data_IF_312229621289
#
_entry.id   IF_312229621289
#
_cell.length_a   1.000
_cell.length_b   1.000
_cell.length_c   1.000
_cell.angle_alpha   90.00
_cell.angle_beta   90.00
_cell.angle_gamma   90.00
#
_symmetry.space_group_name_H-M   'P 1'
#
loop_
_entity.id
_entity.type
_entity.pdbx_description
1 polymer ?
#
# COMPACT_ATOMS: atom_id res chain seq x y z
N UNK A 1 -15.22 11.70 -26.86
CA UNK A 1 -14.87 13.09 -25.83
C UNK A 1 -13.54 12.66 -24.94
N UNK A 2 -12.21 12.42 -25.32
CA UNK A 2 -11.38 11.77 -24.77
C UNK A 2 -11.03 12.14 -23.55
N UNK A 3 -10.45 11.95 -23.08
CA UNK A 3 -10.05 12.69 -21.44
C UNK A 3 -8.58 12.42 -21.68
N UNK A 4 -7.44 13.90 -21.92
CA UNK A 4 -6.40 13.95 -21.79
C UNK A 4 -5.91 13.15 -20.48
N UNK A 5 -4.77 12.24 -20.45
CA UNK A 5 -3.94 12.25 -18.90
C UNK A 5 -3.38 13.00 -19.08
N UNK A 6 -3.24 14.00 -18.19
CA UNK A 6 -2.39 14.84 -18.02
C UNK A 6 -1.08 14.50 -16.89
N UNK A 7 0.07 14.22 -18.37
CA UNK A 7 1.19 14.40 -17.43
C UNK A 7 2.01 14.39 -16.36
N UNK A 8 1.01 14.11 -15.16
CA UNK A 8 1.69 14.22 -13.67
C UNK A 8 2.20 12.82 -13.39
N UNK A 9 4.18 12.42 -13.63
CA UNK A 9 4.54 11.47 -13.43
C UNK A 9 3.77 10.53 -11.93
N UNK A 10 3.74 9.66 -12.27
CA UNK A 10 3.00 8.42 -11.18
C UNK A 10 3.77 8.97 -9.61
N UNK A 11 2.76 9.90 -9.00
CA UNK A 11 3.12 10.24 -7.88
C UNK A 11 2.90 9.18 -6.87
N UNK A 12 3.63 8.79 -6.06
CA UNK A 12 3.59 7.50 -4.70
C UNK A 12 2.49 7.73 -4.18
N UNK A 13 1.51 6.95 -3.52
CA UNK A 13 0.06 7.36 -2.28
C UNK A 13 1.26 6.86 -1.78
N UNK A 14 1.41 7.58 -0.40
CA UNK A 14 2.03 8.06 1.19
C UNK A 14 0.95 8.16 1.49
N UNK A 15 1.05 7.17 2.73
CA UNK A 15 0.02 7.70 4.14
C UNK A 15 0.96 8.06 4.94
N UNK A 16 0.60 8.88 6.02
CA UNK A 16 1.32 9.58 7.36
C UNK A 16 0.39 9.06 8.45
N UNK A 17 0.91 8.24 8.95
CA UNK A 17 -0.30 7.64 10.25
C UNK A 17 0.72 8.65 11.55
N UNK A 18 -0.15 9.04 12.63
CA UNK A 18 0.39 9.02 13.92
C UNK A 18 -0.17 8.30 15.09
N UNK A 19 0.70 7.74 15.45
CA UNK A 19 0.61 6.73 16.68
C UNK A 19 0.40 7.59 17.72
N UNK A 20 -0.33 7.14 18.70
CA UNK A 20 -0.70 7.63 20.09
C UNK A 20 0.24 7.83 20.54
N UNK A 21 0.75 9.40 20.57
CA UNK A 21 1.76 9.63 21.96
C UNK A 21 3.42 9.93 21.33
N UNK A 22 3.91 9.32 19.67
CA UNK A 22 5.11 9.57 19.39
C UNK A 22 4.71 10.65 17.98
N UNK A 23 6.02 10.90 17.23
CA UNK A 23 6.78 11.23 15.58
C UNK A 23 5.75 10.66 14.95
N UNK A 24 5.18 11.50 14.00
CA UNK A 24 4.49 11.19 12.24
C UNK A 24 5.80 10.36 11.86
N UNK A 25 5.06 9.09 10.94
CA UNK A 25 6.00 7.95 10.15
C UNK A 25 5.72 8.03 8.76
N UNK A 26 6.17 8.39 8.18
CA UNK A 26 5.76 8.22 6.06
C UNK A 26 5.56 6.61 6.30
N UNK A 27 4.36 5.89 5.82
CA UNK A 27 4.70 4.49 5.69
C UNK A 27 3.82 4.22 4.14
N UNK A 28 3.80 3.26 3.69
CA UNK A 28 3.48 3.51 2.37
C UNK A 28 2.07 2.98 2.96
N UNK A 29 0.82 2.50 2.22
CA UNK A 29 -0.18 2.16 2.50
C UNK A 29 -0.67 0.65 2.26
N UNK A 30 -1.36 -0.11 3.36
CA UNK A 30 -1.52 -1.05 3.73
C UNK A 30 -1.79 -1.63 5.48
N UNK A 31 -2.06 -2.92 5.73
CA UNK A 31 -2.51 -3.77 6.50
C UNK A 31 -2.62 -5.08 6.38
N UNK A 32 -3.00 -5.78 7.57
CA UNK A 32 -3.24 -7.47 7.37
C UNK A 32 -4.22 -7.75 6.35
N UNK A 33 -3.94 -8.81 5.77
CA UNK A 33 -5.02 -9.56 4.79
C UNK A 33 -6.32 -9.91 4.92
N UNK A 34 -6.57 -10.29 6.29
CA UNK A 34 -8.15 -10.78 6.64
C UNK A 34 -8.52 -12.11 6.18
N UNK A 35 -7.26 -12.90 5.73
CA UNK A 35 -7.45 -13.76 5.41
C UNK A 35 -8.09 -13.88 3.53
N UNK A 36 -7.90 -12.89 3.03
CA UNK A 36 -8.33 -12.65 1.73
C UNK A 36 -6.61 -12.92 0.79
N UNK A 37 -6.86 -12.61 -0.42
CA UNK A 37 -5.77 -12.58 -1.42
C UNK A 37 -5.03 -11.56 -1.03
N UNK A 38 -3.47 -11.31 -0.73
CA UNK A 38 -2.68 -10.27 -0.80
C UNK A 38 -3.05 -9.23 -1.60
N UNK A 39 -3.63 -9.25 -2.71
CA UNK A 39 -3.85 -8.06 -3.66
C UNK A 39 -4.86 -7.62 -3.48
N UNK A 40 -5.91 -8.51 -2.97
CA UNK A 40 -7.52 -7.95 -2.93
C UNK A 40 -7.22 -6.94 -1.61
N UNK A 41 -6.56 -7.45 -0.46
CA UNK A 41 -6.12 -6.55 0.64
C UNK A 41 -5.16 -5.12 0.66
N UNK A 42 -4.86 -5.23 -0.58
CA UNK A 42 -3.34 -4.17 -1.00
C UNK A 42 -4.55 -3.08 -1.56
N UNK A 43 -5.27 -3.37 -2.39
CA UNK A 43 -6.20 -2.47 -3.16
C UNK A 43 -6.75 -1.97 -2.19
N UNK A 44 -7.89 -2.70 -1.19
CA UNK A 44 -8.82 -2.43 -0.02
C UNK A 44 -8.01 -1.05 1.24
N UNK A 45 -6.32 -1.28 1.47
CA UNK A 45 -6.10 -0.80 2.20
C UNK A 45 -5.37 0.67 1.42
N UNK A 46 -5.08 0.82 0.06
CA UNK A 46 -5.04 1.93 -0.91
C UNK A 46 -6.26 2.83 -0.84
N UNK A 47 -7.34 2.13 -1.08
CA UNK A 47 -8.76 3.38 -0.90
C UNK A 47 -8.96 3.59 0.39
N UNK A 48 -9.08 2.76 1.06
CA UNK A 48 -9.27 3.46 2.72
C UNK A 48 -8.39 4.27 3.30
N UNK A 49 -6.76 4.12 2.45
CA UNK A 49 -5.95 4.89 3.45
C UNK A 49 -5.40 6.06 3.00
N UNK A 50 -5.97 5.80 1.01
CA UNK A 50 -5.59 7.38 0.39
C UNK A 50 -6.81 8.12 0.07
N UNK A 51 -7.91 7.02 -0.14
CA UNK A 51 -8.69 7.17 -1.26
C UNK A 51 -8.47 7.05 -2.76
N UNK A 52 -7.35 6.29 -3.19
CA UNK A 52 -6.79 6.06 -4.48
C UNK A 52 -7.17 5.19 -4.79
N UNK A 53 -7.78 4.74 -6.19
CA UNK A 53 -8.02 3.40 -7.04
C UNK A 53 -6.71 3.08 -8.04
N UNK A 54 -6.60 1.91 -7.92
CA UNK A 54 -5.53 1.60 -8.70
C UNK A 54 -5.97 1.52 -10.15
N UNK A 55 -4.92 2.05 -11.47
CA UNK A 55 -5.63 1.45 -12.63
C UNK A 55 -5.20 0.13 -13.11
N UNK A 56 -3.87 -0.35 -12.33
CA UNK A 56 -2.41 -1.58 -12.88
C UNK A 56 -2.30 -1.98 -11.42
N UNK A 57 -2.11 -3.02 -11.11
CA UNK A 57 -1.33 -3.60 -10.22
C UNK A 57 -0.46 -4.30 -10.80
N UNK A 58 0.41 -4.99 -9.98
CA UNK A 58 1.48 -5.39 -10.83
C UNK A 58 2.11 -6.67 -9.45
N UNK A 59 2.44 -7.83 -10.02
CA UNK A 59 2.69 -9.00 -9.10
C UNK A 59 3.59 -8.74 -8.33
N UNK A 60 3.44 -9.05 -6.88
CA UNK A 60 4.20 -8.99 -5.52
C UNK A 60 5.32 -9.03 -5.43
N UNK A 61 6.22 -8.14 -4.68
CA UNK A 61 7.53 -8.41 -4.11
C UNK A 61 7.08 -9.32 -2.44
N UNK A 62 7.86 -10.03 -2.52
CA UNK A 62 7.03 -10.56 -0.68
C UNK A 62 8.61 -10.31 0.31
N UNK A 63 8.68 -9.67 1.03
CA UNK A 63 10.09 -9.58 2.19
C UNK A 63 9.46 -10.05 3.79
N UNK A 64 10.24 -10.33 4.18
CA UNK A 64 10.09 -10.73 5.54
C UNK A 64 10.81 -9.75 6.64
N UNK A 65 9.98 -8.50 6.66
CA UNK A 65 10.35 -7.45 7.46
C UNK A 65 11.58 -7.60 8.58
N UNK A 66 11.08 -8.20 9.24
CA UNK A 66 11.93 -8.44 10.57
C UNK A 66 11.86 -10.66 10.39
N UNK A 67 12.76 -11.38 9.29
CA UNK A 67 12.92 -12.50 9.63
C UNK A 67 13.33 -13.49 10.94
N UNK A 68 14.42 -13.09 11.30
CA UNK A 68 14.57 -13.31 13.19
C UNK A 68 13.85 -13.05 13.77
N UNK A 69 13.05 -12.57 14.08
CA UNK A 69 11.81 -12.50 15.05
C UNK A 69 10.23 -12.52 14.80
N UNK A 70 9.87 -12.84 13.48
CA UNK A 70 8.90 -12.93 13.01
C UNK A 70 8.46 -13.58 11.78
N UNK A 71 7.87 -14.64 11.52
CA UNK A 71 6.85 -14.87 10.29
C UNK A 71 6.19 -14.63 9.31
N UNK A 72 6.02 -13.04 9.93
CA UNK A 72 5.31 -12.06 9.24
C UNK A 72 5.85 -11.91 7.68
N UNK A 73 4.63 -11.86 7.06
CA UNK A 73 5.75 -11.30 5.54
C UNK A 73 4.74 -10.42 5.30
N UNK A 74 5.55 -9.55 4.33
CA UNK A 74 4.71 -8.39 3.22
C UNK A 74 4.75 -8.31 2.18
N UNK A 75 3.28 -8.68 1.50
CA UNK A 75 3.37 -8.02 -0.23
C UNK A 75 3.34 -7.37 -0.39
N UNK A 76 4.20 -6.83 -1.45
CA UNK A 76 4.29 -5.39 -2.07
C UNK A 76 4.12 -4.94 -3.26
N UNK A 77 3.01 -4.57 -3.64
CA UNK A 77 2.45 -3.85 -4.99
C UNK A 77 2.98 -2.84 -5.75
N UNK A 78 2.91 -2.84 -6.84
CA UNK A 78 3.47 -1.53 -8.01
C UNK A 78 1.85 -1.06 -8.67
#
# INVERSE_FOLDING_TARGET
MRRETNGLGARPAWDVRARRGQRRVLHLPGGGTGGRAPEEAALRELDEETGVVAAEVRAPTVIGPLPATTTARTHLFL
#
